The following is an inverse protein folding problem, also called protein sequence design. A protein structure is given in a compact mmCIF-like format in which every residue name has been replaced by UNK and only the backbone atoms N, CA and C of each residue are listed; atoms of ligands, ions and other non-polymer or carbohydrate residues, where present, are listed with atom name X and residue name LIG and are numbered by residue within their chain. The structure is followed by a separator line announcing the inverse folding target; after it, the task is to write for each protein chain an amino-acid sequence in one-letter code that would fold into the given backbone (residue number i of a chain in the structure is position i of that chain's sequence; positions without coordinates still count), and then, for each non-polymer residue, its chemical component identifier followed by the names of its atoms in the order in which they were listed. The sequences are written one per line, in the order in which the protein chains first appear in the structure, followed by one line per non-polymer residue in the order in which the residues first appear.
data_IF_303643492468
#
_entry.id   IF_303643492468
#
_cell.length_a   1.000
_cell.length_b   1.000
_cell.length_c   1.000
_cell.angle_alpha   90.00
_cell.angle_beta   90.00
_cell.angle_gamma   90.00
#
_symmetry.space_group_name_H-M   'P 1'
#
loop_
_entity.id
_entity.type
_entity.pdbx_description
1 polymer ?
#
# COMPACT_ATOMS: atom_id res chain seq x y z
N UNK A 1 -6.41 0.88 -68.86
CA UNK A 1 -7.47 2.14 -67.94
C UNK A 1 -6.80 0.91 -66.67
N UNK A 2 -6.12 1.16 -66.01
CA UNK A 2 -5.40 0.99 -65.03
C UNK A 2 -5.81 1.12 -63.67
N UNK A 3 -6.90 -0.02 -62.99
CA UNK A 3 -7.45 0.88 -61.40
C UNK A 3 -6.10 0.39 -60.73
N UNK A 4 -5.84 1.88 -59.64
CA UNK A 4 -4.81 1.65 -58.45
C UNK A 4 -5.45 1.22 -57.68
N UNK A 5 -5.72 0.16 -57.16
CA UNK A 5 -6.42 -0.05 -55.37
C UNK A 5 -5.11 0.70 -54.47
N UNK A 6 -5.66 1.24 -53.73
CA UNK A 6 -5.31 1.57 -52.60
C UNK A 6 -5.76 1.16 -51.33
N UNK A 7 -4.57 0.64 -50.63
CA UNK A 7 -4.87 -0.42 -49.42
C UNK A 7 -4.46 0.70 -48.48
N UNK A 8 -5.30 1.08 -47.68
CA UNK A 8 -5.46 1.56 -46.54
C UNK A 8 -4.72 0.89 -45.25
N UNK A 9 -2.84 0.82 -44.89
CA UNK A 9 -3.01 0.55 -43.50
C UNK A 9 -3.12 1.05 -42.67
N UNK A 10 -3.63 0.31 -42.10
CA UNK A 10 -4.27 0.45 -40.54
C UNK A 10 -2.93 0.54 -39.48
N UNK A 11 -2.60 1.35 -39.26
CA UNK A 11 -1.35 1.54 -38.45
C UNK A 11 -1.75 1.51 -37.20
N UNK A 12 -1.71 0.27 -36.43
CA UNK A 12 -2.30 0.25 -34.69
C UNK A 12 -0.50 0.63 -33.98
N UNK A 13 -0.43 1.73 -33.61
CA UNK A 13 0.76 2.57 -32.56
C UNK A 13 0.14 2.54 -31.66
N UNK A 14 0.70 0.97 -31.17
CA UNK A 14 0.72 0.15 -29.57
C UNK A 14 2.06 1.15 -28.76
N UNK A 15 0.93 1.92 -28.58
CA UNK A 15 1.61 3.47 -26.94
C UNK A 15 1.32 2.64 -25.96
N UNK A 16 2.79 1.62 -25.99
CA UNK A 16 2.70 0.97 -24.37
C UNK A 16 3.20 2.52 -23.10
N UNK A 17 2.01 3.36 -23.11
CA UNK A 17 1.98 3.77 -21.70
C UNK A 17 1.98 3.44 -20.51
N UNK A 18 2.92 3.17 -20.21
CA UNK A 18 3.00 2.68 -18.28
C UNK A 18 2.51 3.23 -17.80
N UNK A 19 1.79 2.77 -16.81
CA UNK A 19 0.46 3.41 -15.76
C UNK A 19 1.66 3.90 -15.09
N UNK A 20 1.06 5.58 -14.52
CA UNK A 20 1.91 6.38 -13.82
C UNK A 20 1.45 5.82 -12.31
N UNK A 21 2.69 5.35 -11.31
CA UNK A 21 2.02 4.85 -10.47
C UNK A 21 1.76 6.43 -9.21
N UNK A 22 0.23 6.07 -8.70
CA UNK A 22 -0.70 7.03 -8.26
C UNK A 22 0.21 7.20 -6.74
N UNK A 23 -0.22 8.86 -5.98
CA UNK A 23 0.47 8.85 -5.07
C UNK A 23 -0.28 8.03 -3.97
N UNK A 24 0.35 7.27 -2.73
CA UNK A 24 -0.31 6.96 -2.23
C UNK A 24 -0.93 8.03 -1.23
N UNK A 25 -2.31 7.21 -0.23
CA UNK A 25 -3.16 8.14 0.36
C UNK A 25 -2.82 7.90 1.86
N UNK A 26 -2.18 7.01 2.12
CA UNK A 26 -1.58 6.30 3.89
C UNK A 26 -0.69 7.67 4.09
N UNK A 27 -1.05 8.39 5.14
CA UNK A 27 -0.18 9.20 5.76
C UNK A 27 0.95 8.88 6.53
N UNK A 28 2.28 8.98 6.38
CA UNK A 28 3.04 8.48 7.06
C UNK A 28 3.52 7.30 7.56
N UNK A 29 3.62 6.57 5.73
CA UNK A 29 3.47 5.05 5.42
C UNK A 29 5.01 4.88 5.68
N UNK A 30 5.72 5.16 6.01
CA UNK A 30 7.46 4.93 6.25
C UNK A 30 7.66 5.35 7.23
N UNK A 31 6.31 6.19 8.36
CA UNK A 31 7.46 6.35 9.44
C UNK A 31 8.56 7.50 9.57
N UNK A 32 8.77 7.94 8.75
CA UNK A 32 9.88 9.02 8.70
C UNK A 32 9.68 10.73 9.19
N UNK A 33 7.74 10.99 8.97
CA UNK A 33 7.93 12.01 10.24
C UNK A 33 7.59 12.05 11.61
N UNK A 34 8.33 12.08 12.57
CA UNK A 34 8.75 12.06 13.61
C UNK A 34 8.65 13.77 14.10
N UNK A 35 7.75 14.25 13.64
CA UNK A 35 7.62 15.84 14.71
C UNK A 35 7.18 15.79 15.50
N UNK A 36 7.21 16.43 16.70
CA UNK A 36 6.82 16.74 17.69
C UNK A 36 6.76 15.40 18.21
N UNK A 37 7.07 14.35 18.20
CA UNK A 37 8.11 12.98 19.15
C UNK A 37 8.94 13.39 20.48
N UNK A 38 9.32 12.95 21.32
CA UNK A 38 9.73 13.14 22.34
C UNK A 38 11.09 12.47 21.54
N UNK A 39 12.08 12.84 22.18
CA UNK A 39 13.12 12.50 21.68
C UNK A 39 13.82 12.46 19.75
N UNK A 40 13.06 13.00 19.46
CA UNK A 40 12.79 12.96 17.90
C UNK A 40 12.47 11.86 17.19
N UNK A 41 11.97 10.65 18.15
CA UNK A 41 11.37 9.45 17.96
C UNK A 41 12.08 8.31 18.19
N UNK A 42 12.86 8.67 19.52
CA UNK A 42 14.04 7.55 20.14
C UNK A 42 13.57 8.28 21.53
N UNK A 43 12.65 8.12 21.94
CA UNK A 43 12.06 8.59 23.80
C UNK A 43 12.91 7.79 25.02
N UNK A 44 13.48 6.27 24.67
CA UNK A 44 14.17 5.08 25.17
C UNK A 44 15.15 5.08 24.94
N UNK A 45 16.32 6.16 24.55
CA UNK A 45 17.39 6.01 24.18
C UNK A 45 18.05 5.14 22.76
N UNK A 46 17.00 4.90 21.64
CA UNK A 46 17.89 3.93 20.67
C UNK A 46 16.62 3.36 20.07
N UNK A 47 15.23 3.68 20.29
CA UNK A 47 13.53 3.34 20.06
C UNK A 47 12.37 3.86 20.94
N UNK A 48 11.54 4.16 20.55
CA UNK A 48 10.56 4.95 21.32
C UNK A 48 9.42 4.37 21.40
N UNK A 49 8.30 4.26 21.94
CA UNK A 49 7.18 4.21 22.40
C UNK A 49 6.01 4.80 22.85
N UNK A 50 5.15 4.90 21.63
CA UNK A 50 3.98 6.03 21.82
C UNK A 50 2.58 5.78 21.62
N UNK A 51 1.85 6.12 22.17
CA UNK A 51 0.04 6.52 22.08
C UNK A 51 0.10 7.06 20.67
N UNK A 52 0.59 7.64 19.98
CA UNK A 52 0.26 7.87 18.96
C UNK A 52 1.53 8.72 18.08
N UNK A 53 1.44 8.39 16.44
CA UNK A 53 2.93 9.21 15.96
C UNK A 53 2.30 9.82 14.67
N UNK A 54 2.89 10.77 14.45
CA UNK A 54 2.44 11.49 12.98
C UNK A 54 1.42 10.50 11.94
N UNK A 55 0.16 10.58 11.39
CA UNK A 55 -0.73 9.79 11.03
C UNK A 55 -1.05 8.43 11.50
N UNK A 56 -0.50 8.36 12.56
CA UNK A 56 -1.48 6.96 13.20
C UNK A 56 -1.38 6.80 15.16
N UNK A 57 -2.55 6.03 15.34
CA UNK A 57 -2.83 6.22 16.27
C UNK A 57 -2.90 4.85 17.42
N UNK A 58 -2.04 4.52 18.36
CA UNK A 58 -2.11 3.12 18.81
C UNK A 58 -3.86 3.02 18.68
N UNK A 59 -3.93 1.78 18.96
CA UNK A 59 -5.67 0.82 19.10
C UNK A 59 -5.44 0.21 20.88
N UNK A 60 -5.00 -1.50 20.74
CA UNK A 60 -4.54 -1.67 21.69
C UNK A 60 -3.11 -1.80 22.28
N UNK A 61 -3.17 -2.04 23.43
CA UNK A 61 -1.79 -3.22 23.83
C UNK A 61 -0.59 -1.45 24.23
N UNK A 62 0.45 -2.26 24.29
CA UNK A 62 1.34 -1.29 25.14
C UNK A 62 2.02 0.16 24.24
N UNK A 63 2.13 0.14 22.49
CA UNK A 63 2.16 1.24 22.24
C UNK A 63 2.47 1.18 21.08
N UNK A 64 2.71 1.93 19.94
CA UNK A 64 3.66 1.81 18.48
C UNK A 64 5.14 1.87 19.19
N UNK A 65 5.70 1.17 19.16
CA UNK A 65 7.43 1.21 18.77
C UNK A 65 7.98 1.58 17.87
N UNK A 66 8.42 2.59 17.39
CA UNK A 66 9.07 3.39 16.11
C UNK A 66 10.80 2.65 16.80
N UNK A 67 11.30 2.22 15.64
CA UNK A 67 13.01 2.38 15.48
C UNK A 67 13.40 2.72 14.39
N UNK A 68 14.36 2.49 14.54
CA UNK A 68 15.56 3.14 13.32
C UNK A 68 16.55 2.03 12.72
N UNK A 69 17.40 2.67 11.99
CA UNK A 69 18.59 1.77 11.53
C UNK A 69 19.83 1.87 12.42
N UNK A 70 19.95 2.64 13.62
CA UNK A 70 20.60 2.44 14.45
C UNK A 70 20.45 1.32 15.71
N UNK A 71 18.93 0.93 15.11
CA UNK A 71 18.00 0.34 16.81
C UNK A 71 18.85 -1.23 16.75
N UNK A 72 18.94 -1.73 15.77
CA UNK A 72 19.39 -3.33 15.95
C UNK A 72 20.68 -3.40 15.49
N UNK A 73 21.10 -2.98 14.28
CA UNK A 73 22.55 -3.22 13.79
C UNK A 73 22.47 -4.56 12.99
N UNK A 74 21.04 -4.93 12.58
CA UNK A 74 20.77 -6.29 11.45
C UNK A 74 19.16 -5.96 11.22
N UNK A 75 18.85 -4.59 11.28
CA UNK A 75 17.67 -4.10 10.16
C UNK A 75 18.08 -2.65 10.04
N UNK A 76 17.77 -2.38 8.85
CA UNK A 76 17.55 -1.27 8.26
C UNK A 76 15.80 -1.03 7.64
N UNK A 77 15.62 -0.13 8.38
CA UNK A 77 14.37 0.25 7.18
C UNK A 77 14.56 0.15 6.07
N UNK A 78 12.99 -0.35 5.51
CA UNK A 78 12.73 -0.85 4.00
C UNK A 78 12.81 0.72 3.53
N UNK A 79 12.38 1.87 3.66
CA UNK A 79 12.08 3.09 3.24
C UNK A 79 13.08 3.87 3.97
N UNK A 80 13.96 5.14 3.55
CA UNK A 80 14.17 5.97 5.04
C UNK A 80 15.06 5.44 6.05
N UNK A 81 14.86 6.29 6.88
CA UNK A 81 15.64 5.30 8.41
C UNK A 81 14.55 4.66 9.97
N UNK A 82 13.17 4.68 9.65
CA UNK A 82 12.05 4.44 10.38
C UNK A 82 10.94 3.25 10.08
N UNK A 83 10.67 2.54 11.05
CA UNK A 83 10.53 1.51 11.08
C UNK A 83 9.21 1.04 12.42
N UNK A 84 8.32 0.43 12.31
CA UNK A 84 7.45 0.04 13.28
C UNK A 84 7.41 -1.16 13.56
N UNK A 85 7.42 -1.52 15.20
CA UNK A 85 7.18 -2.54 15.88
C UNK A 85 6.19 -2.73 16.68
N UNK A 86 5.22 -3.73 16.93
CA UNK A 86 4.02 -3.86 17.85
C UNK A 86 3.84 -4.45 18.66
N UNK A 87 5.00 -5.47 19.03
CA UNK A 87 4.89 -6.28 19.87
C UNK A 87 6.23 -5.65 21.09
N UNK A 88 5.52 -4.52 21.41
CA UNK A 88 6.61 -3.17 22.16
C UNK A 88 7.11 -3.70 23.91
N UNK A 89 6.31 -3.40 24.69
CA UNK A 89 6.47 -3.82 26.19
C UNK A 89 5.14 -4.91 26.22
N UNK A 90 4.02 -5.05 25.57
CA UNK A 90 3.83 -5.94 24.98
C UNK A 90 2.62 -6.20 23.49
N UNK A 91 1.84 -7.08 23.27
CA UNK A 91 1.45 -6.98 21.93
C UNK A 91 0.24 -5.76 22.06
N UNK A 92 0.60 -5.15 20.52
CA UNK A 92 -0.31 -4.20 20.32
C UNK A 92 -0.52 -3.68 19.05
N UNK A 93 -1.43 -2.59 18.65
CA UNK A 93 -1.85 -2.54 17.93
C UNK A 93 -2.22 -0.52 17.34
N UNK A 94 -1.92 -0.63 15.88
CA UNK A 94 -1.98 0.65 15.37
C UNK A 94 -3.32 0.82 14.43
N UNK A 95 -3.94 1.94 13.79
CA UNK A 95 -5.03 1.89 13.18
C UNK A 95 -4.29 3.61 12.40
N UNK A 96 -5.07 3.81 11.21
CA UNK A 96 -5.31 4.84 10.33
C UNK A 96 -6.60 5.11 9.96
N UNK A 97 -7.16 5.89 9.84
CA UNK A 97 -8.83 6.19 9.21
C UNK A 97 -8.67 6.90 7.49
N UNK A 98 -9.18 5.78 6.79
CA UNK A 98 -8.68 6.05 5.36
C UNK A 98 -10.18 6.45 4.64
N UNK A 99 -10.01 8.09 3.94
CA UNK A 99 -10.83 8.71 3.37
C UNK A 99 -10.73 8.31 1.84
N UNK A 100 -11.32 7.29 1.49
CA UNK A 100 -11.20 7.07 -0.09
C UNK A 100 -12.62 8.14 -1.04
N UNK A 101 -12.03 9.15 -1.57
CA UNK A 101 -12.35 10.38 -2.22
C UNK A 101 -13.41 9.74 -3.90
N UNK A 102 -12.84 8.61 -4.29
CA UNK A 102 -13.33 8.67 -5.67
C UNK A 102 -13.32 6.61 -5.34
N UNK A 103 -14.42 6.75 -5.83
CA UNK A 103 -14.63 4.60 -5.99
C UNK A 103 -13.43 4.13 -7.59
N UNK A 104 -13.22 3.23 -6.80
CA UNK A 104 -12.41 2.36 -7.46
C UNK A 104 -11.32 1.15 -7.37
N UNK A 105 -10.65 0.61 -8.16
CA UNK A 105 -9.75 -0.24 -7.69
C UNK A 105 -8.69 0.08 -6.70
N UNK A 106 -7.93 -0.19 -6.07
CA UNK A 106 -6.85 0.28 -4.69
C UNK A 106 -6.42 -0.67 -4.89
N UNK A 107 -4.87 -0.46 -4.65
CA UNK A 107 -3.74 -1.67 -3.91
C UNK A 107 -3.46 -1.04 -2.32
N UNK A 108 -3.47 -1.78 -1.18
CA UNK A 108 -3.08 -1.57 -0.16
C UNK A 108 -1.93 -2.59 -0.60
N UNK A 109 -0.07 -1.70 0.20
CA UNK A 109 0.81 -2.64 -0.04
C UNK A 109 1.62 -2.24 1.39
N UNK A 110 2.21 -3.18 1.79
CA UNK A 110 3.44 -2.28 3.06
C UNK A 110 4.51 -4.25 3.29
N UNK A 111 5.45 -3.57 3.17
CA UNK A 111 6.46 -4.12 3.79
C UNK A 111 6.78 -4.95 5.26
N UNK A 112 7.35 -6.20 5.38
CA UNK A 112 7.22 -7.09 6.55
C UNK A 112 8.57 -7.83 6.30
N UNK A 113 8.96 -7.64 7.83
CA UNK A 113 10.34 -7.98 8.09
C UNK A 113 10.21 -8.90 9.31
N UNK A 114 10.60 -9.99 9.86
CA UNK A 114 10.55 -10.66 10.98
C UNK A 114 11.77 -10.25 11.47
N UNK A 115 11.76 -10.08 12.89
CA UNK A 115 13.14 -9.75 13.80
C UNK A 115 13.65 -10.99 14.61
N UNK A 116 12.89 -12.09 14.66
CA UNK A 116 13.18 -13.31 15.65
C UNK A 116 13.21 -14.65 14.70
N UNK A 117 14.61 -15.61 15.34
CA UNK A 117 14.14 -16.53 14.71
C UNK A 117 13.40 -17.73 15.14
N UNK A 118 12.60 -17.22 16.55
CA UNK A 118 11.76 -18.08 16.97
C UNK A 118 10.52 -18.49 16.39
N UNK A 119 9.58 -19.39 16.82
CA UNK A 119 8.32 -19.40 15.88
C UNK A 119 6.98 -18.59 16.65
N UNK A 120 6.43 -17.78 15.56
CA UNK A 120 4.80 -17.85 16.50
C UNK A 120 5.36 -16.20 17.00
N UNK A 121 6.45 -15.84 16.97
CA UNK A 121 7.20 -14.08 17.46
C UNK A 121 7.01 -13.16 17.01
N UNK A 122 6.66 -13.00 15.09
CA UNK A 122 7.10 -12.63 14.34
C UNK A 122 5.52 -11.59 13.84
N UNK A 123 4.13 -12.13 14.11
CA UNK A 123 2.94 -11.78 13.98
C UNK A 123 2.73 -10.68 13.23
N UNK A 124 2.74 -10.44 12.20
CA UNK A 124 2.01 -9.06 11.97
C UNK A 124 0.37 -9.30 11.41
N UNK A 125 -0.34 -9.24 11.83
CA UNK A 125 -1.69 -9.05 11.55
C UNK A 125 -2.23 -7.71 10.97
N UNK A 126 -3.19 -7.78 9.94
CA UNK A 126 -3.23 -6.30 9.13
C UNK A 126 -4.98 -6.38 8.64
N UNK A 127 -5.67 -5.21 9.08
CA UNK A 127 -7.16 -5.20 8.08
C UNK A 127 -7.15 -3.69 7.42
N UNK A 128 -7.90 -3.97 6.54
CA UNK A 128 -8.50 -2.67 5.93
C UNK A 128 -10.24 -3.04 6.00
N UNK A 129 -10.84 -2.19 7.38
CA UNK A 129 -12.24 -2.44 7.16
C UNK A 129 -12.66 -3.93 6.97
N UNK A 130 -13.87 -3.99 6.25
CA UNK A 130 -14.51 -5.21 5.66
C UNK A 130 -13.49 -5.75 4.32
N UNK A 131 -12.15 -5.05 3.88
CA UNK A 131 -11.78 -5.35 2.97
C UNK A 131 -11.03 -6.40 2.57
N UNK A 132 -10.22 -6.10 3.38
CA UNK A 132 -8.62 -7.06 3.35
C UNK A 132 -8.65 -7.40 4.76
N UNK A 133 -7.91 -8.42 5.23
CA UNK A 133 -7.79 -9.33 6.17
C UNK A 133 -6.20 -9.99 5.96
N UNK A 134 -5.66 -10.42 6.80
CA UNK A 134 -4.17 -11.85 7.08
C UNK A 134 -3.35 -11.32 8.03
N UNK A 135 -2.91 -12.33 8.15
CA UNK A 135 -1.74 -12.53 9.42
C UNK A 135 0.04 -13.08 8.66
N UNK A 136 0.70 -12.32 8.93
CA UNK A 136 2.19 -13.25 8.43
C UNK A 136 2.86 -13.13 10.07
N UNK A 137 3.84 -14.42 9.63
CA UNK A 137 4.40 -14.58 10.72
C UNK A 137 5.51 -15.72 10.15
N UNK A 138 6.19 -14.62 9.36
CA UNK A 138 7.47 -15.64 8.95
C UNK A 138 8.42 -15.72 10.23
N UNK A 139 10.00 -16.78 9.89
CA UNK A 139 11.34 -16.51 10.81
C UNK A 139 12.01 -15.80 10.33
N UNK A 140 12.93 -14.93 11.19
CA UNK A 140 13.96 -14.23 10.73
C UNK A 140 14.80 -15.53 10.44
N UNK A 141 15.47 -14.85 8.87
CA UNK A 141 17.21 -15.70 8.76
C UNK A 141 18.28 -14.28 8.41
N UNK A 142 19.20 -14.50 8.20
CA UNK A 142 20.61 -13.40 8.05
C UNK A 142 20.67 -13.66 6.67
N UNK A 143 20.88 -12.53 6.22
CA UNK A 143 20.88 -11.19 6.70
C UNK A 143 18.99 -10.83 6.65
N UNK A 144 18.67 -9.80 7.62
CA UNK A 144 17.42 -9.27 7.45
C UNK A 144 16.90 -9.26 6.02
N UNK A 145 15.59 -9.40 5.66
CA UNK A 145 14.87 -9.26 4.39
C UNK A 145 13.52 -8.86 4.86
N UNK A 146 13.32 -7.33 3.74
CA UNK A 146 11.77 -7.31 3.73
C UNK A 146 11.15 -7.81 2.65
N UNK A 147 9.74 -8.37 3.12
CA UNK A 147 8.67 -8.56 2.11
C UNK A 147 7.56 -7.81 2.09
N UNK A 148 7.36 -7.29 0.24
CA UNK A 148 6.46 -6.43 0.32
C UNK A 148 5.29 -7.46 0.25
N UNK A 149 4.23 -7.01 0.60
CA UNK A 149 2.87 -7.29 0.92
C UNK A 149 1.91 -6.54 -0.01
N UNK A 150 1.10 -7.44 -0.92
CA UNK A 150 -0.28 -6.51 -1.64
C UNK A 150 -1.72 -7.48 -1.89
N UNK A 151 -2.71 -5.92 -1.74
CA UNK A 151 -3.81 -6.63 -2.06
C UNK A 151 -4.68 -5.96 -2.11
N UNK A 152 -4.90 -6.12 -3.61
CA UNK A 152 -6.27 -4.98 -4.26
C UNK A 152 -7.73 -5.38 -3.70
N UNK A 153 -7.86 -4.10 -4.22
CA UNK A 153 -9.94 -4.40 -2.82
C UNK A 153 -10.48 -2.73 -4.26
N UNK A 154 -11.99 -2.77 -3.37
CA UNK A 154 -12.54 -2.12 -3.99
C UNK A 154 -13.23 -0.95 -3.32
N UNK A 155 -13.69 0.14 -3.37
CA UNK A 155 -14.08 1.06 -2.45
C UNK A 155 -15.51 2.06 -3.25
N UNK A 156 -16.13 2.19 -2.44
CA UNK A 156 -16.87 3.53 -3.11
C UNK A 156 -16.80 4.92 -2.69
N UNK A 157 -16.84 5.90 -3.65
CA UNK A 157 -16.83 7.26 -3.39
C UNK A 157 -17.13 7.62 -1.90
N UNK A 158 -15.98 8.39 -0.93
CA UNK A 158 -16.90 9.06 0.37
C UNK A 158 -16.63 7.82 1.12
N UNK A 159 -16.41 6.59 0.93
CA UNK A 159 -16.13 6.02 2.06
C UNK A 159 -15.46 5.66 2.91
N UNK A 160 -14.73 5.03 4.44
CA UNK A 160 -14.00 5.70 5.36
C UNK A 160 -13.89 4.00 5.69
N UNK A 161 -12.51 4.00 5.35
CA UNK A 161 -12.21 2.70 6.26
C UNK A 161 -11.05 2.57 7.13
N UNK A 162 -11.41 1.69 8.18
CA UNK A 162 -9.80 1.69 9.16
C UNK A 162 -8.83 0.86 8.84
N UNK A 163 -7.73 1.20 8.55
CA UNK A 163 -6.32 0.33 7.98
C UNK A 163 -6.08 -0.26 9.61
N UNK A 164 -5.68 -0.89 10.05
CA UNK A 164 -5.15 -1.53 11.18
C UNK A 164 -4.13 -2.64 11.00
N UNK A 165 -2.93 -2.10 12.02
CA UNK A 165 -1.87 -3.30 11.82
C UNK A 165 -1.82 -4.33 13.91
N UNK A 166 -1.80 -4.84 13.72
CA UNK A 166 -0.77 -5.25 14.79
C UNK A 166 -0.52 -6.83 15.53
N UNK A 167 0.32 -6.62 16.18
CA UNK A 167 1.11 -8.06 16.73
C UNK A 167 -0.05 -9.13 17.09
N UNK A 168 0.60 -10.26 16.50
CA UNK A 168 0.18 -11.60 16.76
C UNK A 168 1.14 -12.68 17.36
N UNK A 169 0.91 -13.63 17.77
CA UNK A 169 1.86 -14.39 18.28
C UNK A 169 2.24 -14.41 20.19
N UNK A 170 3.41 -14.58 20.29
CA UNK A 170 3.94 -14.35 21.61
C UNK A 170 4.33 -12.97 21.78
N UNK A 171 4.06 -12.48 22.98
CA UNK A 171 3.96 -10.99 23.43
C UNK A 171 4.95 -11.33 24.47
N UNK A 172 6.63 -11.07 24.02
CA UNK A 172 8.00 -10.77 24.90
C UNK A 172 8.80 -9.62 24.58
N UNK A 173 8.39 -8.77 23.95
CA UNK A 173 8.64 -7.60 23.56
C UNK A 173 9.73 -7.75 22.23
N UNK A 174 9.54 -8.74 21.57
CA UNK A 174 10.44 -8.69 19.99
C UNK A 174 9.02 -9.25 18.88
N UNK A 175 8.53 -8.60 17.89
CA UNK A 175 7.74 -8.87 17.06
C UNK A 175 8.14 -8.47 15.10
N UNK A 176 7.51 -8.71 14.70
CA UNK A 176 7.76 -8.03 13.49
C UNK A 176 7.60 -7.00 12.95
N UNK A 177 8.51 -6.19 11.99
CA UNK A 177 8.49 -5.21 11.48
C UNK A 177 7.47 -5.03 10.39
N UNK A 178 6.76 -3.49 10.64
CA UNK A 178 6.24 -2.87 9.03
C UNK A 178 6.83 -1.86 8.62
N UNK A 179 6.89 -1.42 7.41
CA UNK A 179 7.17 -0.35 6.86
C UNK A 179 6.85 -0.19 5.46
N UNK A 180 6.58 1.14 4.70
CA UNK A 180 6.32 1.67 3.85
C UNK A 180 4.89 1.25 3.07
N UNK A 181 4.06 1.42 4.10
CA UNK A 181 2.49 1.41 4.25
C UNK A 181 2.21 1.95 2.84
N UNK A 182 1.45 1.78 1.71
CA UNK A 182 0.67 2.41 0.87
C UNK A 182 -0.66 2.21 0.40
N UNK A 183 -1.71 3.07 0.10
CA UNK A 183 -2.69 3.02 -0.66
C UNK A 183 -2.83 3.70 -1.79
N UNK A 184 -2.94 3.04 -2.83
CA UNK A 184 -2.79 3.56 -3.99
C UNK A 184 -4.14 3.29 -5.22
N UNK A 185 -4.93 4.23 -6.05
CA UNK A 185 -5.48 3.38 -6.90
C UNK A 185 -4.68 3.30 -8.07
N UNK A 186 -5.55 2.10 -8.40
CA UNK A 186 -5.10 0.97 -9.22
C UNK A 186 -5.81 1.86 -11.03
N UNK A 187 -4.85 2.14 -11.64
CA UNK A 187 -5.14 2.52 -13.25
C UNK A 187 -5.95 1.48 -13.95
N UNK A 188 -7.12 1.79 -14.45
CA UNK A 188 -7.71 0.96 -15.39
C UNK A 188 -6.68 0.52 -16.33
N UNK A 189 -6.88 -0.12 -16.80
CA UNK A 189 -5.65 -0.73 -18.11
C UNK A 189 -6.26 0.34 -19.45
N UNK A 190 -5.16 0.94 -19.89
CA UNK A 190 -5.81 1.83 -21.68
C UNK A 190 -6.12 1.48 -22.46
N UNK A 191 -5.95 0.11 -22.32
CA UNK A 191 -6.77 -0.47 -23.10
C UNK A 191 -7.80 -0.59 -23.29
N UNK A 192 -8.92 -0.62 -21.96
CA UNK A 192 -10.08 -0.61 -21.45
C UNK A 192 -11.17 1.08 -22.27
N UNK A 193 -9.68 1.79 -21.53
CA UNK A 193 -10.40 3.21 -22.30
C UNK A 193 -10.37 3.07 -23.83
N UNK A 194 -9.42 2.79 -24.44
CA UNK A 194 -9.01 2.88 -26.15
C UNK A 194 -9.95 1.81 -26.76
N UNK A 195 -10.94 0.60 -25.74
CA UNK A 195 -12.10 -0.37 -26.35
C UNK A 195 -13.13 0.69 -26.40
N UNK A 196 -13.08 0.98 -25.42
CA UNK A 196 -14.31 2.35 -24.72
C UNK A 196 -14.72 2.98 -25.54
N UNK A 197 -13.42 4.19 -26.32
CA UNK A 197 -12.88 5.38 -27.44
C UNK A 197 -13.65 4.54 -28.72
N UNK A 198 -13.21 3.06 -29.50
CA UNK A 198 -13.24 3.11 -30.46
C UNK A 198 -14.54 2.80 -30.81
N UNK A 199 -15.45 1.93 -29.52
CA UNK A 199 -16.47 1.45 -29.58
C UNK A 199 -17.56 3.04 -29.85
N UNK A 200 -17.10 4.02 -29.17
CA UNK A 200 -18.20 4.96 -29.49
C UNK A 200 -17.91 5.53 -30.67
N UNK A 201 -16.73 5.71 -31.03
CA UNK A 201 -16.46 6.19 -32.49
C UNK A 201 -17.15 5.27 -32.98
N UNK A 202 -17.04 4.38 -33.63
CA UNK A 202 -17.73 3.21 -34.50
C UNK A 202 -18.90 3.50 -34.67
N UNK A 203 -19.89 3.82 -33.61
CA UNK A 203 -21.46 4.00 -33.58
C UNK A 203 -21.98 5.22 -33.67
N UNK A 204 -20.99 6.52 -33.33
CA UNK A 204 -21.31 7.73 -33.76
C UNK A 204 -21.00 7.69 -35.74
N UNK A 205 -19.73 7.21 -35.81
CA UNK A 205 -19.59 6.94 -37.54
C UNK A 205 -20.80 6.14 -38.17
N UNK A 206 -21.60 5.14 -37.65
CA UNK A 206 -22.70 4.87 -38.30
C UNK A 206 -23.61 5.31 -38.39
N UNK A 207 -23.94 5.89 -37.65
CA UNK A 207 -25.23 6.91 -36.91
C UNK A 207 -25.30 7.85 -38.03
N UNK A 208 -24.01 8.49 -38.65
CA UNK A 208 -23.82 9.91 -38.91
C UNK A 208 -23.98 9.22 -40.52
N UNK A 209 -23.81 7.99 -41.33
CA UNK A 209 -24.02 7.33 -42.65
C UNK A 209 -25.53 7.37 -43.28
N UNK A 210 -26.08 6.89 -41.68
CA UNK A 210 -27.48 6.89 -41.93
C UNK A 210 -28.35 8.00 -42.34
N UNK A 211 -28.02 9.24 -41.34
CA UNK A 211 -28.49 10.43 -41.82
C UNK A 211 -28.26 10.97 -43.00
N UNK A 212 -27.14 10.35 -43.20
CA UNK A 212 -27.11 11.33 -45.20
C UNK A 212 -27.47 10.14 -46.69
N UNK A 213 -28.12 9.07 -46.13
CA UNK A 213 -28.62 8.46 -47.41
C UNK A 213 -30.51 8.42 -46.74
N UNK A 214 -30.94 9.42 -46.32
CA UNK A 214 -32.50 9.88 -46.26
C UNK A 214 -32.48 11.29 -47.05
#
# INVERSE_FOLDING_TARGET
MSIRTISAGLVVAMLSGGAASAATIVQNGSFEDVAGLAGGGTNRGGYGVYDAIPGWTRGDGAGIELQNNATLGTHDAQDGNWYVELDSDSNSSMYQDITFASAGSYLLSFFYSPRTATQNDNGIGYSLGDKVDGLIDAVYQSPATWTQVTKSFTVDAGEVLRLSFFAGGLSNSLGGFVDNVSIAPVPLPGSLLLLGGALAGSGAFASRRRKKAA
#
